data_IF_098315170270
#
_entry.id   IF_098315170270
#
_cell.length_a   1.000
_cell.length_b   1.000
_cell.length_c   1.000
_cell.angle_alpha   90.00
_cell.angle_beta   90.00
_cell.angle_gamma   90.00
#
_symmetry.space_group_name_H-M   'P 1'
#
loop_
_entity.id
_entity.type
_entity.pdbx_description
1 polymer ?
#
# COMPACT_ATOMS: atom_id res chain seq x y z
N UNK A 1 -14.76 -0.97 1.27
CA UNK A 1 -14.65 -0.06 -0.27
C UNK A 1 -14.57 -0.31 -1.43
N UNK A 2 -13.35 -0.98 -1.61
CA UNK A 2 -13.11 -1.05 -2.91
C UNK A 2 -14.24 -2.42 -3.65
N UNK A 3 -14.71 -3.35 -3.21
CA UNK A 3 -15.65 -3.95 -3.92
C UNK A 3 -17.33 -3.28 -4.17
N UNK A 4 -17.23 -2.12 -3.89
CA UNK A 4 -18.72 -1.34 -3.61
C UNK A 4 -18.24 -0.39 -4.80
N UNK A 5 -17.21 -0.54 -5.78
CA UNK A 5 -16.59 0.64 -6.54
C UNK A 5 -16.29 -0.42 -7.77
N UNK A 6 -16.71 -1.82 -7.41
CA UNK A 6 -16.69 -2.54 -8.70
C UNK A 6 -15.01 -3.37 -8.79
N UNK A 7 -14.16 -2.74 -7.77
CA UNK A 7 -13.05 -3.75 -7.96
C UNK A 7 -12.80 -5.42 -6.91
N UNK A 8 -12.04 -6.37 -7.42
CA UNK A 8 -12.20 -7.26 -6.73
C UNK A 8 -10.44 -7.56 -5.77
N UNK A 9 -10.43 -8.43 -5.36
CA UNK A 9 -9.90 -8.85 -4.66
C UNK A 9 -9.54 -10.16 -5.11
N UNK A 10 -7.95 -10.53 -6.61
CA UNK A 10 -8.05 -11.72 -6.76
C UNK A 10 -6.86 -12.59 -6.26
N UNK A 11 -6.62 -13.47 -6.72
CA UNK A 11 -5.77 -14.18 -6.23
C UNK A 11 -4.40 -14.55 -6.80
N UNK A 12 -3.28 -14.27 -6.30
CA UNK A 12 -2.46 -14.31 -6.74
C UNK A 12 -1.87 -15.21 -7.46
N UNK A 13 -0.34 -15.72 -8.21
CA UNK A 13 -0.52 -16.68 -8.58
C UNK A 13 0.51 -17.69 -7.92
N UNK A 14 0.54 -19.07 -7.96
CA UNK A 14 1.26 -20.01 -6.95
C UNK A 14 2.94 -19.71 -7.49
N UNK A 15 2.87 -19.24 -8.25
CA UNK A 15 4.68 -18.90 -8.24
C UNK A 15 5.07 -17.33 -7.19
N UNK A 16 4.29 -16.36 -7.29
CA UNK A 16 4.07 -15.26 -6.22
C UNK A 16 3.96 -15.74 -4.72
N UNK A 17 2.78 -16.96 -4.32
CA UNK A 17 2.70 -17.34 -3.29
C UNK A 17 4.15 -18.13 -2.54
N UNK A 18 4.35 -19.19 -3.69
CA UNK A 18 6.09 -19.56 -3.02
C UNK A 18 7.08 -18.96 -2.47
N UNK A 19 7.24 -17.50 -3.78
CA UNK A 19 8.00 -16.16 -3.04
C UNK A 19 7.97 -15.78 -1.80
N UNK A 20 6.15 -15.33 -1.53
CA UNK A 20 5.82 -14.98 -0.61
C UNK A 20 6.33 -15.77 0.49
N UNK A 21 6.17 -17.13 0.21
CA UNK A 21 6.05 -17.82 1.14
C UNK A 21 7.50 -18.62 2.05
N UNK A 22 8.95 -17.76 1.43
CA UNK A 22 10.04 -18.25 1.62
C UNK A 22 10.51 -17.17 2.98
N UNK A 23 10.02 -16.05 3.26
CA UNK A 23 10.53 -15.08 4.47
C UNK A 23 8.82 -14.11 5.11
N UNK A 24 7.89 -15.16 4.61
CA UNK A 24 6.42 -14.31 5.38
C UNK A 24 6.32 -14.67 6.23
N UNK A 25 6.22 -13.86 7.57
CA UNK A 25 5.79 -14.57 9.00
C UNK A 25 4.31 -14.74 9.11
N UNK A 26 3.90 -16.27 8.76
CA UNK A 26 2.44 -16.88 8.87
C UNK A 26 1.92 -16.61 10.58
N UNK A 27 2.60 -16.40 11.48
CA UNK A 27 2.26 -16.27 12.84
C UNK A 27 1.43 -14.48 12.93
N UNK A 28 0.50 -14.87 13.11
CA UNK A 28 -0.32 -13.42 13.43
C UNK A 28 -1.04 -12.91 11.84
N UNK A 29 -0.32 -13.55 10.97
CA UNK A 29 -0.42 -12.75 9.55
C UNK A 29 -0.96 -13.72 8.39
N UNK A 30 -1.09 -12.74 7.14
CA UNK A 30 -1.65 -13.81 5.96
C UNK A 30 -0.62 -13.24 4.98
N UNK A 31 -0.25 -14.09 3.84
CA UNK A 31 0.30 -13.74 2.72
C UNK A 31 -0.61 -14.38 1.19
N UNK A 32 -1.96 -14.31 1.94
CA UNK A 32 -3.31 -14.49 1.12
C UNK A 32 -3.65 -12.99 0.53
N UNK A 33 -3.99 -12.77 -0.56
CA UNK A 33 -4.31 -11.71 -0.82
C UNK A 33 -5.85 -11.38 -0.42
N UNK A 34 -6.62 -10.61 0.66
CA UNK A 34 -5.26 -9.27 1.41
C UNK A 34 -4.46 -9.45 2.03
N UNK A 35 -3.20 -9.16 1.44
CA UNK A 35 -1.71 -9.17 2.40
C UNK A 35 -1.73 -8.93 3.68
N UNK A 36 -1.68 -9.78 5.18
CA UNK A 36 -1.55 -8.99 6.32
C UNK A 36 -0.07 -9.07 6.66
N UNK A 37 0.61 -8.31 5.83
CA UNK A 37 2.08 -7.81 6.18
C UNK A 37 3.08 -7.37 6.88
N UNK A 38 2.07 -6.49 8.18
CA UNK A 38 2.28 -6.14 9.31
C UNK A 38 3.60 -6.91 9.75
N UNK A 39 3.56 -7.89 10.42
CA UNK A 39 3.94 -8.47 11.72
C UNK A 39 5.29 -9.26 10.76
N UNK A 40 5.65 -9.32 9.59
CA UNK A 40 6.02 -9.26 8.03
C UNK A 40 7.18 -8.15 7.87
N UNK A 41 6.85 -7.25 7.37
CA UNK A 41 7.90 -6.29 7.48
C UNK A 41 8.55 -5.61 9.01
N UNK A 42 8.05 -5.44 10.07
CA UNK A 42 8.29 -5.23 11.28
C UNK A 42 9.24 -3.74 10.94
N UNK A 43 8.87 -3.02 10.59
CA UNK A 43 9.44 -1.64 10.21
C UNK A 43 10.75 -1.68 9.10
N UNK A 44 11.16 -2.97 8.72
CA UNK A 44 11.93 -3.08 7.67
C UNK A 44 11.36 -2.34 6.27
N UNK A 45 11.90 -1.76 5.57
CA UNK A 45 11.39 -1.28 4.19
C UNK A 45 12.13 -1.81 3.16
N UNK A 46 13.25 -2.36 3.03
CA UNK A 46 13.37 -3.87 2.32
C UNK A 46 12.71 -5.25 2.47
N UNK A 47 12.10 -5.35 3.00
CA UNK A 47 11.03 -6.41 3.34
C UNK A 47 10.02 -6.03 2.61
N UNK A 48 8.82 -4.68 3.19
CA UNK A 48 8.10 -3.83 2.55
C UNK A 48 8.12 -3.67 0.75
N UNK A 49 9.45 -3.16 0.54
CA UNK A 49 9.96 -3.06 -1.41
C UNK A 49 9.67 -4.53 -1.76
N UNK A 50 10.54 -5.86 -1.40
CA UNK A 50 10.53 -6.77 -1.65
C UNK A 50 9.33 -7.58 -1.66
N UNK A 51 8.37 -7.32 -0.91
CA UNK A 51 6.53 -7.56 -1.13
C UNK A 51 6.23 -7.20 -2.61
N UNK A 52 6.11 -5.71 -2.18
CA UNK A 52 5.58 -4.95 -3.82
C UNK A 52 6.09 -5.25 -5.11
N UNK A 53 7.47 -5.69 -5.07
CA UNK A 53 8.01 -6.21 -6.19
C UNK A 53 7.22 -7.41 -6.38
N UNK A 54 7.14 -8.62 -5.89
CA UNK A 54 6.06 -10.15 -6.18
C UNK A 54 4.99 -9.84 -6.44
N UNK A 55 3.97 -8.80 -5.81
CA UNK A 55 3.00 -8.01 -6.28
C UNK A 55 3.03 -7.27 -8.13
N UNK A 56 3.62 -6.80 -7.46
CA UNK A 56 3.93 -5.62 -8.79
C UNK A 56 4.39 -6.63 -10.42
N UNK A 57 5.06 -7.72 -10.04
CA UNK A 57 4.52 -8.60 -11.12
C UNK A 57 4.00 -9.66 -11.20
N UNK A 58 3.29 -10.00 -10.31
CA UNK A 58 1.69 -10.96 -10.79
C UNK A 58 0.71 -10.44 -11.45
N UNK A 59 0.61 -11.32 -12.48
CA UNK A 59 -0.49 -11.31 -13.52
C UNK A 59 -1.64 -10.91 -13.79
N UNK A 60 -1.96 -11.03 -12.05
CA UNK A 60 -3.55 -10.94 -11.65
C UNK A 60 -4.11 -9.73 -11.16
N UNK A 61 -2.44 -9.31 -10.84
CA UNK A 61 -3.10 -7.61 -10.27
C UNK A 61 -3.25 -6.44 -11.08
N UNK A 62 -3.93 -5.45 -11.53
CA UNK A 62 -4.15 -4.34 -12.43
C UNK A 62 -3.89 -3.39 -11.40
N UNK A 63 -3.79 -3.01 -10.01
CA UNK A 63 -3.60 -1.88 -9.18
C UNK A 63 -3.25 -2.49 -7.65
N UNK A 64 -3.51 -1.52 -6.95
CA UNK A 64 -3.01 -2.05 -5.48
C UNK A 64 -3.09 -0.94 -4.86
N UNK A 65 -3.30 -1.03 -3.43
CA UNK A 65 -4.12 -0.48 -2.14
C UNK A 65 -3.31 -1.31 -1.05
N UNK A 66 -2.61 0.00 -0.61
CA UNK A 66 -1.61 -0.41 0.54
C UNK A 66 -2.03 0.59 1.96
N UNK A 67 -2.82 -0.33 2.93
CA UNK A 67 -2.54 0.11 4.45
C UNK A 67 -1.66 1.05 4.81
N UNK A 68 -1.23 1.51 5.88
CA UNK A 68 -0.52 2.18 6.43
C UNK A 68 -0.92 2.22 7.81
N UNK A 69 -0.75 1.51 8.88
CA UNK A 69 -1.85 0.86 9.67
C UNK A 69 -1.15 2.62 10.94
N UNK A 70 -1.20 3.72 11.03
CA UNK A 70 -0.93 4.73 11.89
C UNK A 70 -0.95 3.96 13.16
N UNK A 71 -1.58 3.52 14.09
CA UNK A 71 -1.19 2.60 15.00
C UNK A 71 -0.01 2.21 15.53
N UNK A 72 0.39 1.22 14.31
CA UNK A 72 1.64 1.01 14.55
C UNK A 72 2.89 1.88 14.09
N UNK A 73 2.93 2.08 12.69
CA UNK A 73 3.78 3.19 12.20
C UNK A 73 3.95 4.69 12.82
N UNK A 74 2.95 5.35 13.48
CA UNK A 74 3.13 6.37 14.17
C UNK A 74 4.02 6.67 15.45
N UNK A 75 4.19 5.61 16.12
CA UNK A 75 4.81 5.35 17.69
C UNK A 75 6.58 5.12 17.12
N UNK A 76 6.19 4.47 16.16
CA UNK A 76 7.97 4.44 15.03
C UNK A 76 8.25 5.70 14.37
N UNK A 77 6.86 6.18 13.62
CA UNK A 77 7.73 7.61 13.39
C UNK A 77 8.04 8.81 14.07
N UNK A 78 7.05 8.77 15.34
CA UNK A 78 7.48 9.90 16.49
C UNK A 78 8.44 9.66 16.47
N UNK A 79 9.18 8.84 17.07
CA UNK A 79 10.57 7.93 17.42
C UNK A 79 11.34 7.89 16.55
N UNK A 80 11.26 8.06 16.08
CA UNK A 80 12.49 7.76 14.42
C UNK A 80 11.95 8.41 13.09
N UNK A 81 12.05 9.54 12.85
CA UNK A 81 11.11 10.24 11.75
C UNK A 81 11.39 10.04 10.09
N UNK A 82 12.73 9.64 10.54
CA UNK A 82 13.27 9.15 9.01
C UNK A 82 13.29 7.96 8.31
N UNK A 83 12.73 7.13 9.46
CA UNK A 83 11.89 5.87 9.06
C UNK A 83 10.48 6.10 8.06
N UNK A 84 10.28 7.12 8.16
CA UNK A 84 8.72 7.70 7.47
C UNK A 84 9.45 8.03 6.10
N UNK A 85 10.72 9.12 5.68
CA UNK A 85 10.97 9.69 4.85
C UNK A 85 11.63 8.79 4.03
N UNK A 86 12.36 7.09 4.93
CA UNK A 86 12.77 6.27 3.89
C UNK A 86 11.72 5.17 3.25
N UNK A 87 10.60 5.08 4.19
CA UNK A 87 9.23 4.43 3.30
C UNK A 87 8.58 5.39 2.54
N UNK A 88 8.27 6.61 2.32
CA UNK A 88 8.13 7.36 1.72
C UNK A 88 8.93 6.99 0.14
N UNK A 89 10.18 7.38 0.51
CA UNK A 89 11.13 7.42 -0.53
C UNK A 89 10.76 5.77 -1.11
N UNK A 90 10.72 4.96 -0.97
CA UNK A 90 10.66 3.50 -1.41
C UNK A 90 9.44 3.52 -2.14
N UNK A 91 8.30 4.16 -1.52
CA UNK A 91 6.55 3.75 -1.98
C UNK A 91 6.84 4.73 -3.49
N UNK A 92 7.00 6.48 -2.99
CA UNK A 92 7.79 6.63 -4.09
C UNK A 92 8.32 6.31 -5.23
N UNK A 93 9.51 5.44 -5.08
CA UNK A 93 10.04 5.02 -6.39
C UNK A 93 8.97 3.60 -6.55
N UNK A 94 8.71 3.20 -5.60
CA UNK A 94 7.70 1.98 -6.56
C UNK A 94 6.74 2.52 -7.45
N UNK A 95 5.90 3.48 -6.77
CA UNK A 95 4.92 3.84 -7.68
C UNK A 95 5.55 4.79 -9.26
N UNK A 96 6.70 5.56 -8.93
CA UNK A 96 7.46 5.61 -10.09
C UNK A 96 7.56 4.67 -11.20
N UNK A 97 7.76 3.71 -10.61
CA UNK A 97 8.77 2.08 -11.85
C UNK A 97 7.74 1.81 -12.48
N UNK A 98 6.35 1.69 -11.23
CA UNK A 98 4.93 0.50 -11.66
C UNK A 98 4.21 0.95 -12.85
N UNK A 99 3.69 -0.40 -13.21
CA UNK A 99 2.80 0.20 -14.49
C UNK A 99 1.58 0.28 -14.07
N UNK A 100 1.11 0.39 -12.93
CA UNK A 100 -0.33 -0.39 -12.12
C UNK A 100 -0.49 1.08 -11.18
N UNK A 101 -1.22 0.97 -10.90
CA UNK A 101 -2.30 2.48 -10.40
C UNK A 101 -1.85 1.73 -8.86
N UNK A 102 -1.35 2.66 -8.03
CA UNK A 102 -0.72 2.09 -6.80
C UNK A 102 -0.90 3.23 -5.50
N UNK A 103 -2.39 3.13 -4.53
CA UNK A 103 -2.76 4.16 -3.89
C UNK A 103 -2.50 3.68 -2.22
N UNK A 104 -2.29 4.75 -1.32
CA UNK A 104 -2.10 4.40 0.12
C UNK A 104 -3.42 4.98 1.12
N UNK A 105 -3.29 3.95 2.01
CA UNK A 105 -4.73 4.17 2.69
C UNK A 105 -3.63 4.76 4.41
N UNK A 106 -3.73 5.81 4.70
CA UNK A 106 -3.52 5.72 6.39
C UNK A 106 -4.65 6.48 7.16
N UNK A 107 -5.11 5.62 7.68
CA UNK A 107 -6.40 5.76 8.68
C UNK A 107 -5.50 6.23 10.07
N UNK A 108 -6.31 7.12 10.74
CA UNK A 108 -5.59 8.16 11.86
C UNK A 108 -5.74 7.15 12.89
N UNK A 109 -6.48 6.87 13.15
CA UNK A 109 -6.68 5.77 14.41
C UNK A 109 -7.54 7.02 15.30
N UNK A 110 -6.43 6.98 16.51
CA UNK A 110 -6.54 7.99 17.80
C UNK A 110 -5.19 9.24 17.38
N UNK A 111 -4.55 9.62 16.04
CA UNK A 111 -3.23 10.03 15.86
C UNK A 111 -3.70 10.66 14.85
N UNK A 112 -5.15 11.87 14.83
CA UNK A 112 -5.29 12.74 13.80
C UNK A 112 -4.33 13.96 13.71
N UNK A 113 -3.85 14.50 14.83
CA UNK A 113 -2.56 15.53 15.22
C UNK A 113 -1.57 14.86 14.05
N UNK A 114 -1.03 13.89 14.51
CA UNK A 114 0.39 13.38 14.04
C UNK A 114 0.13 13.31 12.28
N UNK A 115 -0.98 12.58 11.95
CA UNK A 115 -1.47 11.80 10.89
C UNK A 115 -1.87 12.86 9.54
N UNK A 116 -2.23 13.93 10.14
CA UNK A 116 -2.52 15.57 9.71
C UNK A 116 -1.06 16.09 9.12
N UNK A 117 -0.27 16.08 10.23
CA UNK A 117 1.18 16.60 10.42
C UNK A 117 1.96 15.67 8.88
N UNK A 118 2.13 14.96 8.84
CA UNK A 118 2.60 13.90 8.10
C UNK A 118 2.05 13.72 6.55
N UNK A 119 0.82 14.16 6.81
CA UNK A 119 -0.25 14.15 5.20
C UNK A 119 1.05 15.03 3.74
N UNK A 120 1.28 16.18 4.15
CA UNK A 120 1.76 17.05 3.16
C UNK A 120 3.54 16.35 2.65
N UNK A 121 3.97 15.51 3.63
CA UNK A 121 4.88 14.65 3.21
C UNK A 121 4.77 13.80 2.21
N UNK A 122 3.69 13.01 2.37
CA UNK A 122 3.33 11.96 1.44
C UNK A 122 3.02 12.70 0.11
N UNK A 123 2.31 13.77 -0.12
CA UNK A 123 2.57 14.57 -1.41
C UNK A 123 3.77 14.59 -2.13
N UNK A 124 4.53 15.55 -0.77
CA UNK A 124 5.83 16.23 -1.74
C UNK A 124 6.68 15.23 -2.15
N UNK A 125 6.46 13.87 -1.46
CA UNK A 125 7.22 12.65 -2.33
C UNK A 125 6.19 12.09 -3.44
N UNK A 126 4.96 12.77 -4.26
CA UNK A 126 4.61 12.61 -4.86
C UNK A 126 3.54 10.70 -4.53
N UNK A 127 3.16 10.16 -3.54
CA UNK A 127 2.50 9.49 -3.10
C UNK A 127 0.95 9.30 -2.56
N UNK A 128 0.03 8.81 -3.18
CA UNK A 128 -1.39 9.24 -3.00
C UNK A 128 -1.73 8.64 -1.45
N UNK A 129 -2.11 9.70 -0.40
CA UNK A 129 -2.52 8.74 0.41
C UNK A 129 -3.97 9.17 0.62
N UNK A 130 -4.80 8.75 0.98
CA UNK A 130 -6.38 8.63 1.61
C UNK A 130 -6.48 7.94 3.07
N UNK A 131 -7.31 9.57 3.98
CA UNK A 131 -7.73 9.17 5.23
C UNK A 131 -8.98 8.20 5.33
N UNK A 132 -9.11 7.34 4.25
CA UNK A 132 -10.11 6.04 4.40
C UNK A 132 -10.41 5.42 3.53
N UNK A 133 -10.48 4.34 3.41
CA UNK A 133 -10.12 3.32 2.59
C UNK A 133 -11.75 3.54 1.70
N UNK A 134 -12.78 4.41 1.79
CA UNK A 134 -13.80 4.17 0.83
C UNK A 134 -13.18 6.06 -0.18
N UNK A 135 -12.36 6.92 0.48
CA UNK A 135 -11.74 8.06 -0.56
C UNK A 135 -10.71 7.22 -1.39
N UNK A 136 -9.99 6.57 -0.64
CA UNK A 136 -9.19 5.72 -1.47
C UNK A 136 -9.52 4.79 -2.82
N UNK A 137 -10.72 3.81 -2.98
CA UNK A 137 -11.77 3.04 -3.34
C UNK A 137 -12.28 4.40 -4.93
N UNK A 138 -12.88 5.34 -4.50
CA UNK A 138 -13.35 6.23 -5.33
C UNK A 138 -12.28 7.08 -5.93
N UNK A 139 -11.02 7.18 -5.73
CA UNK A 139 -9.97 7.65 -6.35
C UNK A 139 -9.67 6.82 -7.43
N UNK A 140 -9.14 5.42 -6.73
CA UNK A 140 -8.68 4.56 -8.26
C UNK A 140 -10.48 4.25 -8.82
N UNK A 141 -11.19 4.23 -8.63
CA UNK A 141 -12.42 4.42 -8.87
C UNK A 141 -12.60 5.31 -10.46
N UNK A 142 -12.44 6.49 -10.05
CA UNK A 142 -12.45 7.53 -11.08
C UNK A 142 -11.13 7.61 -12.34
N UNK A 143 -9.97 6.93 -11.54
CA UNK A 143 -8.80 7.16 -12.29
C UNK A 143 -9.08 5.46 -13.35
N UNK A 144 -9.64 4.34 -13.23
CA UNK A 144 -10.16 3.33 -13.79
C UNK A 144 -10.88 4.40 -15.06
N UNK A 145 -12.32 4.97 -14.46
CA UNK A 145 -13.04 5.42 -15.42
C UNK A 145 -12.39 6.71 -16.25
N UNK A 146 -11.63 7.48 -16.03
CA UNK A 146 -10.96 8.15 -16.90
C UNK A 146 -9.69 7.64 -17.98
N UNK A 147 -9.38 6.88 -17.51
CA UNK A 147 -8.35 5.39 -18.56
C UNK A 147 -9.22 5.08 -19.60
N UNK A 148 -10.60 4.48 -18.95
CA UNK A 148 -11.53 3.76 -19.94
C UNK A 148 -11.77 4.40 -21.04
N UNK A 149 -12.55 6.00 -20.85
CA UNK A 149 -12.68 7.03 -21.54
C UNK A 149 -12.07 7.69 -22.74
N UNK A 150 -10.76 8.03 -21.83
CA UNK A 150 -9.58 8.43 -22.62
C UNK A 150 -9.28 7.23 -23.83
N UNK A 151 -9.56 5.93 -24.19
CA UNK A 151 -9.31 4.96 -24.92
C UNK A 151 -10.53 4.70 -25.87
N UNK A 152 -11.72 5.10 -25.45
CA UNK A 152 -12.87 5.16 -26.53
C UNK A 152 -12.95 6.41 -27.51
#
# INVERSE_FOLDING_TARGET
AFAKQGFEVPRLTDASYAQLGEFFNIVGGSYQNPLDMAGTIQGKVEVAARILEIVEDDPNIDAMAMELSAMFAARQWKSKPETLDEMLAMLAEHARKSGKPFITVLHSAHEEEYVGSIKSKFNDHGVPVFNSFERAAAALARSRDYYADSKA
#
